data_IF_617032318065
#
_entry.id   IF_617032318065
#
_cell.length_a   1.000
_cell.length_b   1.000
_cell.length_c   1.000
_cell.angle_alpha   90.00
_cell.angle_beta   90.00
_cell.angle_gamma   90.00
#
_symmetry.space_group_name_H-M   'P 1'
#
loop_
_entity.id
_entity.type
_entity.pdbx_description
1 polymer ?
#
# COMPACT_ATOMS: atom_id res chain seq x y z
N UNK A 1 31.66 10.48 46.61
CA UNK A 1 30.95 11.82 46.80
C UNK A 1 30.12 11.11 45.63
N UNK A 2 28.27 11.56 45.75
CA UNK A 2 27.58 11.54 45.26
C UNK A 2 26.87 12.24 44.49
N UNK A 3 26.72 12.75 43.05
CA UNK A 3 26.22 14.05 42.00
C UNK A 3 25.05 13.77 43.41
N UNK A 4 24.50 15.65 43.07
CA UNK A 4 23.11 15.86 43.17
C UNK A 4 21.97 15.63 42.58
N UNK A 5 20.84 14.87 43.38
CA UNK A 5 19.81 14.09 42.56
C UNK A 5 18.50 14.98 43.10
N UNK A 6 18.04 15.66 42.85
CA UNK A 6 16.88 15.95 43.22
C UNK A 6 15.92 16.01 42.31
N UNK A 7 14.68 15.07 41.98
CA UNK A 7 13.70 15.18 41.30
C UNK A 7 12.45 15.99 41.18
N UNK A 8 12.10 16.44 42.55
CA UNK A 8 11.35 18.15 42.41
C UNK A 8 11.73 19.51 42.38
N UNK A 9 13.43 19.60 41.90
CA UNK A 9 13.62 20.86 41.27
C UNK A 9 12.87 21.41 40.17
N UNK A 10 12.03 22.15 39.92
CA UNK A 10 11.68 23.20 39.27
C UNK A 10 12.75 24.01 38.80
N UNK A 11 12.71 23.80 37.28
CA UNK A 11 13.23 24.98 36.81
C UNK A 11 12.28 25.92 36.38
N UNK A 12 13.28 27.20 36.99
CA UNK A 12 12.64 29.14 36.63
C UNK A 12 12.16 29.60 35.02
N UNK A 13 13.47 28.38 34.09
CA UNK A 13 12.99 29.09 32.69
C UNK A 13 13.23 27.32 32.63
N UNK A 14 11.99 27.29 31.49
CA UNK A 14 12.16 25.89 30.95
C UNK A 14 12.76 25.58 29.91
N UNK A 15 14.01 24.87 30.01
CA UNK A 15 14.79 24.30 28.90
C UNK A 15 14.24 24.29 27.78
N UNK A 16 14.37 24.74 26.50
CA UNK A 16 14.37 24.37 25.26
C UNK A 16 15.07 22.75 24.58
N UNK A 17 13.73 22.25 23.60
CA UNK A 17 14.09 20.95 23.81
C UNK A 17 15.20 21.08 23.00
N UNK A 18 16.02 21.64 22.45
CA UNK A 18 16.78 21.87 21.65
C UNK A 18 18.13 21.72 22.61
N UNK A 19 18.43 21.93 24.04
CA UNK A 19 18.70 21.92 24.57
C UNK A 19 19.26 20.50 25.35
N UNK A 20 18.46 19.60 24.97
CA UNK A 20 18.72 18.12 25.60
C UNK A 20 18.66 17.42 24.35
N UNK A 21 18.52 18.10 23.41
CA UNK A 21 18.77 16.94 21.86
C UNK A 21 20.66 16.77 21.67
N UNK A 22 21.20 16.04 21.44
CA UNK A 22 22.42 15.87 20.63
C UNK A 22 22.21 16.59 19.66
N UNK A 23 23.25 18.20 19.07
CA UNK A 23 23.42 18.56 17.31
C UNK A 23 23.28 17.85 16.42
N UNK A 24 23.72 16.27 16.38
CA UNK A 24 24.21 15.49 15.83
C UNK A 24 23.46 14.03 15.79
N UNK A 25 21.81 14.14 16.21
CA UNK A 25 21.17 13.47 16.15
C UNK A 25 20.00 13.76 15.08
N UNK A 26 19.58 12.30 14.71
CA UNK A 26 18.75 11.53 13.53
C UNK A 26 17.48 12.70 13.43
N UNK A 27 16.90 12.92 14.67
CA UNK A 27 15.54 13.56 14.63
C UNK A 27 15.66 15.37 13.95
N UNK A 28 16.94 15.87 14.50
CA UNK A 28 17.66 17.20 13.97
C UNK A 28 17.61 16.80 12.57
N UNK A 29 18.76 16.11 11.93
CA UNK A 29 18.97 16.18 10.69
C UNK A 29 17.79 16.13 9.85
N UNK A 30 16.67 15.07 9.73
CA UNK A 30 15.28 15.00 9.65
C UNK A 30 14.81 16.19 9.71
N UNK A 31 14.48 16.70 10.99
CA UNK A 31 13.98 18.19 10.66
C UNK A 31 14.53 19.29 9.66
N UNK A 32 15.73 18.91 10.00
CA UNK A 32 16.73 20.18 8.85
C UNK A 32 16.15 19.79 7.45
N UNK A 33 15.82 18.41 6.69
CA UNK A 33 16.10 17.73 5.68
C UNK A 33 14.39 18.21 5.04
N UNK A 34 13.31 18.29 6.07
CA UNK A 34 11.61 18.29 6.02
C UNK A 34 11.52 19.61 5.70
N UNK A 35 12.58 20.76 6.51
CA UNK A 35 12.07 22.45 6.18
C UNK A 35 12.87 22.40 5.30
N UNK A 36 13.58 21.96 4.14
CA UNK A 36 14.22 22.40 3.00
C UNK A 36 12.99 21.77 1.97
N UNK A 37 12.20 21.68 1.92
CA UNK A 37 11.54 20.85 0.85
C UNK A 37 10.55 22.03 0.87
N UNK A 38 9.69 22.02 -0.17
CA UNK A 38 8.66 23.32 -0.84
C UNK A 38 7.63 21.97 -0.21
N UNK A 39 6.74 22.37 0.73
CA UNK A 39 5.55 21.32 1.03
C UNK A 39 4.46 22.03 1.20
N UNK A 40 4.30 23.07 0.63
CA UNK A 40 3.00 23.82 0.80
C UNK A 40 2.16 23.22 -0.05
N UNK A 41 2.26 22.23 -1.14
CA UNK A 41 0.68 21.32 -1.55
C UNK A 41 0.45 19.87 -0.24
N UNK A 42 0.84 20.13 0.56
CA UNK A 42 0.35 19.79 1.53
C UNK A 42 -0.51 19.99 2.73
N UNK A 43 -0.56 21.75 2.58
CA UNK A 43 -1.37 22.37 3.47
C UNK A 43 -2.55 22.95 2.43
N UNK A 44 -2.53 22.73 1.15
CA UNK A 44 -3.24 23.12 0.11
C UNK A 44 -4.31 22.04 0.43
N UNK A 45 -3.49 20.93 0.58
CA UNK A 45 -4.48 19.71 1.06
C UNK A 45 -5.22 19.72 2.04
N UNK A 46 -5.63 20.78 2.27
CA UNK A 46 -6.67 20.74 4.04
C UNK A 46 -7.56 22.02 3.76
N UNK A 47 -8.65 21.37 3.38
CA UNK A 47 -9.65 22.39 3.23
C UNK A 47 -10.14 22.52 5.01
N UNK A 48 -10.07 23.45 5.17
CA UNK A 48 -10.16 24.21 6.77
C UNK A 48 -11.40 24.72 6.76
N UNK A 49 -12.37 24.99 5.63
CA UNK A 49 -13.33 25.86 6.02
C UNK A 49 -14.47 25.15 6.59
N UNK A 50 -14.41 24.03 6.85
CA UNK A 50 -15.44 23.07 6.81
C UNK A 50 -15.03 22.54 8.35
N UNK A 51 -14.31 22.39 8.88
CA UNK A 51 -14.51 21.32 10.40
C UNK A 51 -14.26 22.45 11.39
N UNK A 52 -15.28 21.87 12.61
CA UNK A 52 -15.20 23.16 13.97
C UNK A 52 -13.52 22.74 14.71
N UNK A 53 -12.71 21.90 14.06
CA UNK A 53 -11.38 21.57 15.00
C UNK A 53 -10.45 21.87 13.98
N UNK A 54 -9.67 22.47 14.75
CA UNK A 54 -7.88 22.75 14.02
C UNK A 54 -7.40 21.55 13.85
N UNK A 55 -7.11 21.51 12.68
CA UNK A 55 -6.12 20.50 12.29
C UNK A 55 -4.74 20.39 12.65
N UNK A 56 -3.92 19.18 12.93
CA UNK A 56 -2.58 19.18 13.48
C UNK A 56 -2.05 19.64 11.95
N UNK A 57 -0.85 20.43 12.25
CA UNK A 57 0.07 20.73 10.90
C UNK A 57 0.56 19.78 10.52
N UNK A 58 0.54 19.24 9.08
CA UNK A 58 0.87 18.62 8.24
C UNK A 58 2.24 17.74 7.73
N UNK A 59 2.86 18.91 8.32
CA UNK A 59 4.49 19.11 8.37
C UNK A 59 4.81 18.22 9.29
N UNK A 60 4.07 18.75 10.56
CA UNK A 60 4.65 17.96 11.55
C UNK A 60 4.02 16.22 11.58
N UNK A 61 2.80 16.11 11.18
CA UNK A 61 2.74 14.81 10.97
C UNK A 61 3.99 14.33 9.87
N UNK A 62 4.09 14.52 9.09
CA UNK A 62 5.24 14.00 8.34
C UNK A 62 6.12 14.01 8.61
N UNK A 63 6.89 14.53 9.68
CA UNK A 63 8.04 14.62 10.72
C UNK A 63 8.03 13.48 11.49
N UNK A 64 6.99 13.34 12.10
CA UNK A 64 6.52 12.46 12.76
C UNK A 64 6.89 10.66 12.22
N UNK A 65 5.79 10.97 11.20
CA UNK A 65 5.78 9.95 10.84
C UNK A 65 7.06 9.17 10.08
N UNK A 66 7.84 9.74 9.10
CA UNK A 66 8.99 9.26 8.77
C UNK A 66 10.62 9.57 9.62
N UNK A 67 10.51 9.97 11.03
CA UNK A 67 11.29 9.23 11.99
C UNK A 67 11.29 8.55 12.41
N UNK A 68 9.59 7.98 12.37
CA UNK A 68 9.05 6.43 13.32
C UNK A 68 9.05 5.69 12.39
N UNK A 69 9.28 5.65 10.92
CA UNK A 69 9.77 4.49 9.91
C UNK A 69 10.95 4.51 10.21
N UNK A 70 11.95 5.14 10.49
CA UNK A 70 13.34 5.05 11.06
C UNK A 70 14.00 4.80 11.46
N UNK A 71 12.73 4.58 13.02
CA UNK A 71 13.27 4.06 13.73
C UNK A 71 12.14 2.17 13.92
N UNK A 72 11.92 1.66 12.72
CA UNK A 72 11.12 0.70 12.66
C UNK A 72 10.10 0.54 13.12
N UNK A 73 9.67 1.37 13.76
CA UNK A 73 8.15 1.47 14.05
C UNK A 73 7.00 1.52 13.20
N UNK A 74 5.77 0.49 13.11
CA UNK A 74 4.92 1.06 12.27
C UNK A 74 3.43 1.05 12.40
N UNK A 75 3.64 0.76 14.23
CA UNK A 75 2.13 1.31 14.49
C UNK A 75 1.62 2.47 14.99
N UNK A 76 0.59 2.96 14.46
CA UNK A 76 0.30 4.28 14.69
C UNK A 76 -0.40 4.51 15.96
N UNK A 77 -1.06 3.81 16.88
CA UNK A 77 -1.08 3.52 18.72
C UNK A 77 0.51 3.84 19.47
N UNK A 78 1.23 3.13 18.70
CA UNK A 78 2.84 2.94 19.15
C UNK A 78 3.32 4.62 19.08
N UNK A 79 2.70 5.06 17.86
CA UNK A 79 3.25 6.24 18.19
C UNK A 79 2.54 7.60 18.71
N UNK A 80 1.61 7.73 18.86
CA UNK A 80 0.82 8.18 19.81
C UNK A 80 1.25 8.03 21.01
N UNK A 81 1.65 6.74 21.77
CA UNK A 81 2.35 6.75 23.45
C UNK A 81 3.53 7.45 22.81
N UNK A 82 4.19 7.19 22.37
CA UNK A 82 5.72 7.46 21.81
C UNK A 82 5.77 9.34 22.19
N UNK A 83 4.63 10.32 21.14
CA UNK A 83 4.39 11.42 21.76
C UNK A 83 4.40 12.05 22.75
N UNK A 84 4.12 11.02 23.97
CA UNK A 84 4.00 11.60 25.35
C UNK A 84 5.04 11.41 26.03
N UNK A 85 5.98 10.47 25.93
CA UNK A 85 7.20 10.28 26.61
C UNK A 85 8.45 9.90 25.89
N UNK A 86 8.82 10.03 24.71
CA UNK A 86 9.70 10.46 24.19
C UNK A 86 10.33 11.71 23.89
N UNK A 87 11.38 11.97 24.09
CA UNK A 87 11.92 13.46 24.16
C UNK A 87 11.93 14.32 22.58
N UNK A 88 12.47 12.61 21.77
CA UNK A 88 12.57 13.35 20.32
C UNK A 88 11.24 13.34 19.58
N UNK A 89 10.33 12.80 19.95
CA UNK A 89 9.16 12.56 19.19
C UNK A 89 8.45 13.92 19.34
N UNK A 90 8.43 14.51 21.28
CA UNK A 90 8.09 15.81 21.38
C UNK A 90 8.33 17.23 20.92
N UNK A 91 10.06 16.74 20.80
CA UNK A 91 10.46 18.17 19.64
C UNK A 91 9.94 17.97 18.27
N UNK A 92 10.03 16.69 17.62
CA UNK A 92 9.45 16.92 15.89
C UNK A 92 7.77 17.38 16.31
N UNK A 93 7.08 16.65 17.13
CA UNK A 93 5.64 17.38 16.89
C UNK A 93 5.11 18.50 17.85
N UNK A 94 6.99 19.41 18.26
CA UNK A 94 6.18 20.55 18.96
C UNK A 94 4.90 20.57 20.27
N UNK A 95 5.71 19.28 21.40
CA UNK A 95 4.88 18.69 21.91
C UNK A 95 2.85 18.30 21.65
N UNK A 96 2.87 18.31 20.49
CA UNK A 96 1.65 18.11 20.13
C UNK A 96 1.17 16.85 20.23
N UNK A 97 0.14 15.92 20.48
CA UNK A 97 -0.02 14.56 20.72
C UNK A 97 -1.30 14.17 19.88
N UNK A 98 -1.32 13.94 19.01
CA UNK A 98 -2.13 13.80 17.79
C UNK A 98 -2.82 12.46 18.29
N UNK A 99 -3.90 11.50 17.61
CA UNK A 99 -4.08 10.92 18.61
C UNK A 99 -3.80 9.49 17.25
N UNK A 100 -3.83 7.95 17.75
CA UNK A 100 -3.31 7.17 16.61
C UNK A 100 -4.51 7.46 15.49
N UNK A 101 -5.89 7.60 15.45
CA UNK A 101 -6.61 7.68 14.50
C UNK A 101 -6.22 8.84 13.60
N UNK A 102 -5.59 10.37 13.81
CA UNK A 102 -5.39 11.45 13.20
C UNK A 102 -4.22 11.20 12.59
N UNK A 103 -2.95 10.21 13.02
CA UNK A 103 -1.81 9.73 12.68
C UNK A 103 -2.00 8.77 11.31
N UNK A 104 -3.05 7.93 11.39
CA UNK A 104 -3.35 6.59 10.12
C UNK A 104 -3.89 7.07 9.07
N UNK A 105 -4.82 8.23 9.67
CA UNK A 105 -6.00 8.88 8.65
C UNK A 105 -4.93 9.54 7.83
N UNK A 106 -3.77 10.25 8.08
CA UNK A 106 -2.81 11.65 7.67
C UNK A 106 -1.99 10.29 6.70
N UNK A 107 -1.72 9.11 7.32
CA UNK A 107 -0.95 8.03 6.56
C UNK A 107 -1.98 7.27 5.16
N UNK A 108 -2.91 6.80 5.29
CA UNK A 108 -4.22 6.75 4.28
C UNK A 108 -4.30 7.69 3.45
N UNK A 109 -4.87 8.86 3.83
CA UNK A 109 -5.63 9.53 3.04
C UNK A 109 -4.67 11.11 2.02
N UNK A 110 -3.11 10.46 2.35
CA UNK A 110 -2.31 11.61 1.77
C UNK A 110 -0.91 11.02 1.20
N UNK A 111 -1.47 9.38 1.02
CA UNK A 111 -0.31 8.73 0.18
C UNK A 111 0.42 8.87 -0.73
N UNK A 112 -0.41 9.53 -1.58
CA UNK A 112 -0.45 10.76 -3.31
C UNK A 112 0.95 11.46 -2.68
N UNK A 113 0.68 12.35 -1.79
CA UNK A 113 1.29 13.40 -1.16
C UNK A 113 2.76 12.90 -0.78
N UNK A 114 2.79 11.89 0.04
CA UNK A 114 4.16 11.41 0.67
C UNK A 114 4.77 10.57 -0.58
N UNK A 115 4.17 10.30 -1.93
CA UNK A 115 5.03 9.92 -2.98
C UNK A 115 5.69 11.16 -3.44
N UNK A 116 5.15 12.70 -3.62
CA UNK A 116 5.54 13.88 -3.56
C UNK A 116 6.88 14.05 -3.46
N UNK A 117 6.93 14.18 -1.57
CA UNK A 117 7.76 14.21 -1.31
C UNK A 117 9.05 13.17 -1.25
N UNK A 118 8.60 11.46 -1.33
CA UNK A 118 9.78 11.08 -1.77
C UNK A 118 10.53 11.27 -2.90
N UNK A 119 9.45 11.69 -3.87
CA UNK A 119 10.48 12.44 -5.08
C UNK A 119 11.36 13.52 -4.85
N UNK A 120 11.01 14.11 -4.06
CA UNK A 120 11.55 15.83 -3.96
C UNK A 120 12.71 15.14 -2.43
N UNK A 121 13.14 14.25 -1.83
CA UNK A 121 13.73 13.92 -0.83
C UNK A 121 14.69 12.96 -2.23
N UNK A 122 15.03 12.39 -3.04
CA UNK A 122 15.55 11.75 -4.39
C UNK A 122 16.39 13.20 -5.00
N UNK A 123 15.29 14.15 -5.39
CA UNK A 123 16.07 15.20 -5.99
C UNK A 123 17.05 15.77 -5.25
N UNK A 124 16.98 16.05 -4.10
CA UNK A 124 17.57 16.94 -2.85
C UNK A 124 18.74 15.83 -3.18
N UNK A 125 18.98 14.48 -3.08
CA UNK A 125 19.91 13.29 -2.99
C UNK A 125 20.83 13.47 -4.19
N UNK A 126 20.18 13.81 -4.98
CA UNK A 126 20.77 14.21 -6.29
C UNK A 126 21.42 15.72 -6.18
N UNK A 127 21.13 17.03 -5.86
CA UNK A 127 21.72 17.76 -5.59
C UNK A 127 23.05 17.58 -4.89
N UNK A 128 22.71 16.42 -3.94
CA UNK A 128 23.89 16.50 -2.74
C UNK A 128 24.51 15.42 -3.44
N UNK A 129 24.82 15.18 -4.48
CA UNK A 129 25.51 14.40 -5.69
C UNK A 129 25.70 12.82 -4.90
N UNK A 130 24.68 12.59 -4.09
CA UNK A 130 24.45 11.02 -3.64
C UNK A 130 23.69 10.30 -4.89
N UNK A 131 22.69 10.49 -5.70
CA UNK A 131 22.33 10.53 -6.61
C UNK A 131 22.66 10.69 -8.08
N UNK A 132 23.62 10.08 -8.81
CA UNK A 132 23.62 10.84 -10.00
C UNK A 132 22.95 10.63 -11.42
N UNK A 133 21.75 9.32 -11.40
CA UNK A 133 21.25 8.87 -12.29
C UNK A 133 22.38 8.06 -13.29
N UNK A 134 23.42 7.57 -12.27
CA UNK A 134 24.66 6.95 -13.42
C UNK A 134 23.93 4.97 -13.25
N UNK A 135 24.21 4.36 -12.43
CA UNK A 135 23.81 2.76 -12.27
C UNK A 135 22.94 2.61 -11.52
N UNK A 136 21.50 2.20 -11.92
CA UNK A 136 20.47 1.46 -11.31
C UNK A 136 20.64 0.57 -11.24
N UNK A 137 20.34 -0.01 -10.08
CA UNK A 137 20.14 -1.54 -9.40
C UNK A 137 18.87 -2.09 -9.51
N UNK A 138 18.04 -2.82 -10.14
CA UNK A 138 16.40 -3.27 -10.39
C UNK A 138 16.95 -5.01 -9.82
N UNK A 139 15.55 -4.68 -8.64
CA UNK A 139 15.73 -6.46 -8.09
C UNK A 139 14.19 -6.11 -7.33
N UNK A 140 13.70 -7.17 -7.35
CA UNK A 140 12.39 -7.47 -6.58
C UNK A 140 12.18 -8.33 -5.11
N UNK A 141 11.25 -7.93 -4.25
CA UNK A 141 11.35 -8.62 -3.41
C UNK A 141 9.31 -9.27 -2.91
N UNK A 142 9.30 -9.84 -2.32
CA UNK A 142 7.96 -10.59 -2.29
C UNK A 142 7.27 -9.95 -0.52
N UNK A 143 6.58 -8.99 -1.13
CA UNK A 143 5.84 -8.81 0.23
C UNK A 143 4.46 -9.27 0.54
N UNK A 144 4.11 -9.46 1.92
CA UNK A 144 2.88 -10.14 1.86
C UNK A 144 1.76 -9.19 2.18
N UNK A 145 0.70 -10.28 1.41
CA UNK A 145 -0.66 -8.93 1.73
C UNK A 145 -1.17 -9.45 3.25
N UNK A 146 -1.78 -8.46 3.76
CA UNK A 146 -2.78 -8.78 4.59
C UNK A 146 -3.53 -9.87 4.70
N UNK A 147 -3.59 -10.72 3.76
CA UNK A 147 -4.53 -11.66 3.84
C UNK A 147 -4.69 -13.27 3.98
N UNK A 148 -5.41 -13.65 4.59
CA UNK A 148 -5.21 -15.22 5.19
C UNK A 148 -5.50 -15.99 4.08
N UNK A 149 -4.31 -17.08 3.46
CA UNK A 149 -4.95 -17.80 2.63
C UNK A 149 -5.83 -18.58 2.65
N UNK A 150 -6.30 -18.84 3.86
CA UNK A 150 -7.88 -20.25 4.07
C UNK A 150 -9.08 -19.06 3.44
N UNK A 151 -8.93 -17.97 3.33
CA UNK A 151 -9.78 -17.18 3.35
C UNK A 151 -10.16 -17.01 1.41
N UNK A 152 -9.16 -17.88 0.60
CA UNK A 152 -9.26 -17.93 -0.77
C UNK A 152 -10.19 -18.41 -1.74
N UNK A 153 -11.28 -17.47 -2.20
CA UNK A 153 -12.07 -18.11 -3.20
C UNK A 153 -11.67 -18.64 -4.76
N UNK A 154 -12.02 -19.92 -4.64
CA UNK A 154 -12.05 -20.19 -5.76
C UNK A 154 -13.36 -19.99 -6.64
N UNK A 155 -12.91 -19.45 -8.00
CA UNK A 155 -14.05 -18.56 -9.01
C UNK A 155 -15.17 -20.02 -9.47
N UNK A 156 -14.86 -21.26 -9.33
CA UNK A 156 -15.23 -21.81 -10.01
C UNK A 156 -16.36 -22.42 -9.04
N UNK A 157 -15.74 -22.62 -7.80
CA UNK A 157 -16.53 -22.80 -6.22
C UNK A 157 -17.56 -22.03 -5.83
N UNK A 158 -17.12 -20.78 -6.22
CA UNK A 158 -18.16 -19.80 -6.00
C UNK A 158 -18.98 -19.59 -6.98
N UNK A 159 -19.16 -20.10 -8.41
CA UNK A 159 -20.17 -20.24 -8.86
C UNK A 159 -20.45 -20.90 -8.81
N UNK A 160 -20.37 -22.14 -8.40
CA UNK A 160 -20.81 -23.95 -7.82
C UNK A 160 -21.91 -23.18 -6.71
N UNK A 161 -20.87 -22.48 -5.85
CA UNK A 161 -21.95 -22.22 -4.53
C UNK A 161 -23.28 -21.11 -4.88
N UNK A 162 -23.18 -20.42 -5.43
CA UNK A 162 -24.71 -19.50 -6.28
C UNK A 162 -25.12 -19.95 -6.93
N UNK A 163 -24.47 -20.85 -7.31
CA UNK A 163 -25.87 -22.04 -8.24
C UNK A 163 -26.58 -22.86 -7.18
N UNK A 164 -25.67 -23.45 -6.50
CA UNK A 164 -26.69 -24.04 -5.64
C UNK A 164 -27.72 -23.37 -4.70
N UNK A 165 -27.17 -21.98 -4.44
CA UNK A 165 -27.69 -20.90 -3.81
C UNK A 165 -28.93 -20.51 -4.27
N UNK A 166 -28.96 -20.63 -5.75
CA UNK A 166 -30.26 -20.16 -6.68
C UNK A 166 -31.33 -21.69 -6.68
N UNK A 167 -30.53 -22.30 -6.69
CA UNK A 167 -31.37 -24.19 -6.42
C UNK A 167 -32.22 -24.07 -5.59
N UNK A 168 -31.66 -23.40 -4.55
CA UNK A 168 -32.29 -23.66 -3.36
C UNK A 168 -33.55 -22.67 -2.95
N UNK A 169 -33.34 -21.43 -3.37
CA UNK A 169 -34.23 -20.54 -3.19
C UNK A 169 -35.56 -20.76 -4.57
N UNK A 170 -34.94 -21.24 -5.42
CA UNK A 170 -35.73 -21.78 -6.42
C UNK A 170 -36.72 -23.25 -6.22
N UNK A 171 -36.23 -23.72 -5.05
CA UNK A 171 -36.85 -25.14 -4.53
C UNK A 171 -37.70 -24.16 -3.50
N UNK A 172 -37.35 -23.21 -2.76
CA UNK A 172 -38.31 -22.94 -1.72
C UNK A 172 -39.49 -22.46 -2.42
N UNK A 173 -39.39 -21.28 -3.18
CA UNK A 173 -40.26 -20.44 -4.41
C UNK A 173 -41.72 -21.68 -4.54
N UNK A 174 -40.98 -22.82 -5.20
CA UNK A 174 -41.03 -23.50 -5.78
C UNK A 174 -42.54 -24.36 -4.43
N UNK A 175 -41.73 -24.48 -3.27
CA UNK A 175 -42.48 -24.74 -1.98
C UNK A 175 -43.55 -23.91 -1.74
N UNK A 176 -43.17 -22.60 -1.37
CA UNK A 176 -43.69 -21.51 -1.31
C UNK A 176 -45.06 -21.46 -2.07
N UNK A 177 -45.13 -21.58 -3.51
CA UNK A 177 -46.09 -21.69 -4.49
C UNK A 177 -47.34 -23.06 -4.18
N UNK A 178 -46.55 -24.41 -3.17
CA UNK A 178 -47.46 -25.42 -3.47
C UNK A 178 -48.09 -25.21 -2.30
N UNK A 179 -47.67 -24.60 -1.22
CA UNK A 179 -48.14 -23.80 0.21
C UNK A 179 -49.17 -22.88 0.43
N UNK A 180 -49.29 -22.12 -0.48
CA UNK A 180 -50.01 -20.62 -0.47
C UNK A 180 -50.44 -20.07 -1.73
N UNK A 181 -50.61 -21.17 -2.76
CA UNK A 181 -51.47 -21.26 -3.49
C UNK A 181 -52.81 -20.39 -3.15
N UNK A 182 -53.49 -20.74 -2.33
CA UNK A 182 -54.75 -20.23 -2.10
C UNK A 182 -54.93 -19.06 -1.35
N UNK A 183 -53.98 -18.06 -1.19
CA UNK A 183 -53.80 -17.45 0.22
C UNK A 183 -53.14 -16.49 -0.16
N UNK A 184 -54.01 -15.30 -0.20
CA UNK A 184 -53.59 -13.42 -0.90
C UNK A 184 -53.28 -13.26 0.90
N UNK A 185 -52.12 -12.58 0.97
CA UNK A 185 -51.40 -11.74 1.62
C UNK A 185 -51.19 -11.83 3.06
N UNK A 186 -50.58 -12.67 3.73
CA UNK A 186 -50.13 -12.81 4.89
C UNK A 186 -48.66 -14.07 4.81
N UNK A 187 -48.00 -13.30 4.48
CA UNK A 187 -46.48 -13.89 5.16
C UNK A 187 -45.88 -13.79 6.29
N UNK A 188 -45.94 -15.56 6.77
CA UNK A 188 -45.61 -15.18 8.24
C UNK A 188 -44.10 -14.61 8.23
N UNK A 189 -43.92 -13.94 9.56
CA UNK A 189 -42.37 -13.37 10.05
C UNK A 189 -41.47 -14.07 9.23
N UNK A 190 -41.70 -15.26 9.55
CA UNK A 190 -40.15 -16.22 9.58
C UNK A 190 -39.51 -16.13 7.94
N UNK A 191 -40.50 -16.22 7.13
CA UNK A 191 -40.58 -15.71 5.91
C UNK A 191 -39.85 -14.39 4.98
N UNK A 192 -40.13 -13.49 5.88
CA UNK A 192 -39.22 -11.98 5.44
C UNK A 192 -37.68 -12.51 5.15
N UNK A 193 -36.91 -13.47 5.43
CA UNK A 193 -35.87 -13.52 5.49
C UNK A 193 -35.44 -14.33 4.06
N UNK A 194 -36.28 -14.44 3.28
CA UNK A 194 -35.88 -14.59 1.51
C UNK A 194 -35.88 -13.09 0.94
N UNK A 195 -36.44 -11.89 1.18
CA UNK A 195 -36.08 -10.77 0.63
C UNK A 195 -34.24 -10.63 1.12
N UNK A 196 -34.46 -10.48 2.28
CA UNK A 196 -32.98 -10.47 2.52
C UNK A 196 -31.89 -11.66 1.76
N UNK A 197 -32.06 -12.83 1.82
CA UNK A 197 -31.86 -13.42 1.06
C UNK A 197 -31.45 -13.49 -0.54
N UNK A 198 -32.74 -12.53 -1.03
CA UNK A 198 -32.94 -12.15 -2.83
C UNK A 198 -31.57 -11.24 -2.91
N UNK A 199 -31.59 -9.80 -1.62
CA UNK A 199 -30.66 -8.86 -1.49
C UNK A 199 -29.34 -9.31 -1.33
N UNK A 200 -28.82 -10.35 -0.70
CA UNK A 200 -27.64 -11.07 -0.74
C UNK A 200 -27.02 -11.94 -1.78
N UNK A 201 -27.94 -12.18 -2.10
CA UNK A 201 -27.73 -12.96 -3.67
C UNK A 201 -27.63 -12.10 -4.57
N UNK A 202 -28.58 -11.24 -4.89
CA UNK A 202 -28.24 -9.78 -5.74
C UNK A 202 -26.72 -9.19 -5.79
N UNK A 203 -26.50 -8.89 -4.71
CA UNK A 203 -25.25 -8.53 -4.11
C UNK A 203 -23.91 -9.17 -3.95
N UNK A 204 -23.70 -10.57 -3.88
CA UNK A 204 -23.19 -11.48 -4.31
C UNK A 204 -22.85 -12.01 -5.95
N UNK A 205 -23.87 -11.77 -6.67
CA UNK A 205 -24.04 -11.69 -8.26
C UNK A 205 -23.03 -10.79 -8.30
N UNK A 206 -23.54 -9.26 -8.08
CA UNK A 206 -23.01 -8.48 -8.79
C UNK A 206 -21.47 -8.03 -8.34
N UNK A 207 -21.35 -8.42 -6.98
CA UNK A 207 -19.75 -8.63 -6.98
C UNK A 207 -19.05 -9.50 -7.57
N UNK A 208 -19.42 -11.10 -7.78
CA UNK A 208 -19.14 -12.02 -8.42
C UNK A 208 -18.77 -11.09 -9.98
N UNK A 209 -19.93 -10.41 -10.69
CA UNK A 209 -19.65 -9.91 -11.85
C UNK A 209 -18.73 -9.02 -11.85
N UNK A 210 -18.66 -8.45 -11.24
CA UNK A 210 -17.70 -7.41 -11.32
C UNK A 210 -15.75 -8.17 -11.07
N UNK A 211 -15.72 -8.81 -9.94
CA UNK A 211 -14.71 -9.45 -9.77
C UNK A 211 -14.23 -10.61 -11.50
N UNK A 212 -15.68 -11.33 -12.05
CA UNK A 212 -15.35 -11.74 -13.87
C UNK A 212 -15.25 -11.07 -14.36
N UNK A 213 -15.29 -9.81 -14.57
CA UNK A 213 -14.75 -9.07 -15.59
C UNK A 213 -13.88 -8.22 -15.72
N UNK A 214 -13.40 -7.65 -14.00
CA UNK A 214 -11.85 -7.70 -14.20
C UNK A 214 -10.59 -8.60 -14.36
N UNK A 215 -11.43 -9.71 -13.92
CA UNK A 215 -10.03 -10.80 -14.31
C UNK A 215 -10.46 -11.35 -15.78
N UNK A 216 -11.47 -11.37 -16.41
CA UNK A 216 -11.29 -11.09 -17.43
C UNK A 216 -10.35 -10.18 -18.74
N UNK A 217 -10.55 -9.25 -18.12
CA UNK A 217 -9.56 -8.22 -18.62
C UNK A 217 -8.21 -8.14 -18.13
N UNK A 218 -7.94 -8.66 -17.48
CA UNK A 218 -6.77 -9.03 -17.01
C UNK A 218 -6.39 -10.36 -17.87
N UNK A 219 -7.27 -11.41 -17.66
CA UNK A 219 -6.57 -12.66 -18.41
C UNK A 219 -6.69 -12.82 -19.89
N UNK A 220 -7.57 -11.60 -20.70
CA UNK A 220 -7.15 -11.30 -22.03
C UNK A 220 -6.17 -10.63 -22.03
N UNK A 221 -5.25 -9.49 -21.39
CA UNK A 221 -4.28 -8.74 -21.52
C UNK A 221 -2.99 -9.68 -21.22
N UNK A 222 -3.14 -11.08 -20.35
CA UNK A 222 -2.25 -11.85 -20.58
C UNK A 222 -2.36 -12.99 -21.36
N UNK A 223 -3.59 -13.43 -21.97
CA UNK A 223 -3.67 -14.25 -22.92
C UNK A 223 -3.29 -14.21 -24.49
N UNK A 224 -3.37 -12.31 -24.66
CA UNK A 224 -2.45 -12.04 -26.08
C UNK A 224 -1.00 -11.60 -25.90
N UNK A 225 -0.45 -12.39 -24.82
CA UNK A 225 1.18 -12.52 -24.32
C UNK A 225 1.73 -13.89 -24.42
N UNK A 226 0.75 -15.03 -24.06
CA UNK A 226 0.62 -16.47 -23.94
C UNK A 226 0.18 -17.49 -24.20
N UNK A 227 0.60 -18.19 -25.28
CA UNK A 227 -0.11 -19.50 -25.61
C UNK A 227 0.55 -20.67 -25.30
N UNK A 228 1.55 -20.50 -24.36
CA UNK A 228 2.44 -21.71 -23.69
C UNK A 228 2.40 -22.13 -22.63
N UNK A 229 1.45 -21.35 -21.39
CA UNK A 229 1.85 -22.54 -20.17
C UNK A 229 -0.03 -22.70 -19.76
N UNK A 230 -0.05 -24.27 -19.88
CA UNK A 230 -1.43 -24.41 -19.80
C UNK A 230 -1.58 -24.59 -17.55
N UNK A 231 -0.41 -24.46 -17.27
CA UNK A 231 -0.08 -24.77 -15.69
C UNK A 231 -0.83 -23.75 -14.55
N UNK A 232 -0.75 -22.19 -15.17
CA UNK A 232 -0.35 -21.08 -14.18
C UNK A 232 -1.55 -20.79 -14.10
N UNK A 233 -2.82 -21.42 -15.24
CA UNK A 233 -4.43 -21.02 -14.91
C UNK A 233 -5.08 -20.93 -13.82
N UNK A 234 -4.70 -22.09 -13.20
CA UNK A 234 -5.32 -22.98 -11.81
C UNK A 234 -5.16 -22.00 -10.34
N UNK A 235 -3.82 -21.53 -10.46
CA UNK A 235 -3.54 -20.50 -9.71
C UNK A 235 -3.56 -19.00 -9.45
N UNK A 236 -4.20 -18.64 -10.70
CA UNK A 236 -4.61 -17.12 -10.97
C UNK A 236 -6.68 -16.69 -10.67
N UNK A 237 -7.68 -18.23 -10.78
CA UNK A 237 -8.30 -18.43 -10.51
C UNK A 237 -9.04 -18.01 -8.89
N UNK A 238 -7.78 -17.71 -8.05
CA UNK A 238 -8.38 -17.57 -6.54
C UNK A 238 -8.06 -16.53 -6.28
N UNK A 239 -8.98 -15.69 -5.68
CA UNK A 239 -9.16 -14.13 -5.29
C UNK A 239 -9.37 -14.25 -3.39
N UNK A 240 -8.64 -13.40 -3.30
CA UNK A 240 -9.16 -13.11 -1.60
C UNK A 240 -10.06 -12.06 -1.21
N UNK A 241 -11.18 -12.72 -0.91
CA UNK A 241 -11.81 -11.26 -1.16
C UNK A 241 -11.87 -10.14 0.10
N UNK A 242 -10.04 -10.23 1.32
CA UNK A 242 -9.71 -9.52 2.17
C UNK A 242 -9.19 -8.41 1.39
N UNK A 243 -8.39 -9.10 0.15
CA UNK A 243 -7.35 -8.41 -0.39
C UNK A 243 -7.23 -8.92 -1.89
N UNK A 244 -8.35 -8.06 -2.69
CA UNK A 244 -8.32 -8.62 -3.90
C UNK A 244 -7.16 -8.62 -5.02
N UNK A 245 -6.39 -7.33 -4.72
CA UNK A 245 -5.58 -7.33 -5.47
C UNK A 245 -4.40 -7.99 -5.63
N UNK A 246 -3.86 -9.22 -4.28
CA UNK A 246 -3.21 -9.47 -4.08
C UNK A 246 -2.83 -10.97 -4.64
N UNK A 247 -2.24 -11.91 -5.04
CA UNK A 247 -2.16 -13.10 -5.61
C UNK A 247 -1.74 -14.05 -4.99
N UNK A 248 -2.65 -15.05 -4.82
CA UNK A 248 -1.70 -16.89 -4.47
C UNK A 248 -0.84 -17.18 -4.83
N UNK A 249 0.23 -17.31 -4.23
CA UNK A 249 1.67 -17.73 -5.41
C UNK A 249 2.58 -18.67 -4.58
N UNK A 250 3.34 -19.86 -5.14
CA UNK A 250 4.16 -19.83 -4.58
C UNK A 250 5.73 -19.24 -3.94
N UNK A 251 5.92 -19.16 -2.94
CA UNK A 251 7.03 -18.22 -2.25
C UNK A 251 8.15 -19.32 -2.28
N UNK A 252 9.25 -18.49 -2.33
CA UNK A 252 10.61 -18.67 -2.16
C UNK A 252 11.28 -20.34 -1.43
N UNK A 253 10.06 -19.72 -0.16
CA UNK A 253 10.26 -21.35 1.30
C UNK A 253 8.84 -21.93 1.27
N UNK A 254 8.92 -22.76 -0.45
CA UNK A 254 7.97 -23.40 -0.61
C UNK A 254 6.76 -23.47 -0.04
N UNK A 255 6.02 -22.78 0.70
CA UNK A 255 5.16 -22.13 0.82
C UNK A 255 3.98 -21.26 0.03
N UNK A 256 2.74 -21.53 0.10
CA UNK A 256 1.83 -20.57 -0.82
C UNK A 256 0.81 -19.35 0.01
N UNK A 257 1.59 -18.30 -0.35
CA UNK A 257 0.33 -16.91 0.27
C UNK A 257 0.34 -16.36 -0.72
N UNK A 258 -1.01 -15.64 0.08
CA UNK A 258 -1.28 -14.03 -1.21
C UNK A 258 -0.20 -13.02 -1.11
N UNK A 259 0.38 -12.65 -1.87
CA UNK A 259 1.20 -11.50 -1.67
C UNK A 259 1.83 -10.52 -2.89
N UNK A 260 2.39 -9.52 -2.98
CA UNK A 260 2.79 -9.05 -4.15
C UNK A 260 4.18 -8.86 -4.35
N UNK A 261 4.83 -8.52 -5.72
CA UNK A 261 5.94 -8.42 -6.27
C UNK A 261 5.71 -6.75 -6.11
N UNK A 262 7.23 -6.58 -5.51
CA UNK A 262 7.95 -5.03 -4.89
C UNK A 262 8.80 -5.05 -5.85
N UNK A 263 8.92 -3.96 -6.67
CA UNK A 263 10.16 -3.91 -7.17
C UNK A 263 10.72 -2.51 -6.62
N UNK A 264 12.49 -2.90 -6.41
CA UNK A 264 12.96 -1.44 -5.85
C UNK A 264 13.85 -1.40 -6.65
N UNK A 265 13.97 0.09 -6.72
CA UNK A 265 15.20 0.53 -7.77
C UNK A 265 16.16 1.40 -6.85
N UNK A 266 17.45 0.95 -6.74
CA UNK A 266 18.49 1.82 -6.18
C UNK A 266 19.86 2.47 -6.79
N UNK A 267 20.50 3.31 -6.46
CA UNK A 267 21.50 3.96 -6.43
C UNK A 267 22.31 3.79 -5.60
N UNK A 268 23.58 3.47 -5.27
CA UNK A 268 24.67 3.52 -4.45
C UNK A 268 24.11 3.49 -2.86
N UNK A 269 23.12 2.36 -2.58
CA UNK A 269 22.21 1.90 -1.71
C UNK A 269 21.63 2.59 -1.32
N UNK A 270 20.81 3.86 -2.28
CA UNK A 270 19.86 4.66 -1.84
C UNK A 270 18.23 4.47 -2.90
N UNK A 271 17.47 4.23 -1.86
CA UNK A 271 16.05 3.74 -3.06
C UNK A 271 15.63 5.02 -4.07
N UNK A 272 16.06 4.72 -4.63
CA UNK A 272 15.46 5.89 -6.35
C UNK A 272 14.36 5.48 -6.24
N UNK A 273 13.38 4.64 -6.93
CA UNK A 273 12.06 4.15 -6.75
C UNK A 273 11.56 2.75 -6.42
N UNK A 274 10.44 2.72 -6.05
CA UNK A 274 9.64 1.67 -5.61
C UNK A 274 8.39 1.42 -6.31
N UNK A 275 7.73 0.42 -6.29
CA UNK A 275 6.86 0.15 -7.33
C UNK A 275 6.23 -1.93 -7.11
N UNK A 276 4.89 -1.65 -6.97
CA UNK A 276 4.09 -2.94 -6.46
C UNK A 276 3.29 -3.40 -7.38
N UNK A 277 3.53 -4.62 -7.75
CA UNK A 277 2.95 -5.08 -9.01
C UNK A 277 2.23 -6.44 -8.75
N UNK A 278 1.18 -6.17 -9.00
CA UNK A 278 0.35 -7.84 -9.36
C UNK A 278 0.68 -8.75 -9.91
N UNK A 279 1.67 -8.42 -10.78
CA UNK A 279 2.23 -9.43 -11.58
C UNK A 279 3.35 -10.65 -11.32
N UNK A 280 3.54 -11.51 -11.27
CA UNK A 280 4.37 -12.59 -10.70
C UNK A 280 5.70 -12.78 -11.66
N UNK A 281 5.62 -12.17 -12.47
CA UNK A 281 6.95 -12.07 -13.28
C UNK A 281 8.11 -10.67 -13.63
N UNK A 282 9.05 -11.04 -13.18
CA UNK A 282 10.29 -9.86 -13.29
C UNK A 282 10.03 -9.36 -14.52
N UNK A 283 10.35 -10.21 -15.38
CA UNK A 283 10.46 -9.85 -17.04
C UNK A 283 9.22 -8.85 -17.41
N UNK A 284 8.17 -9.03 -17.00
CA UNK A 284 7.05 -8.13 -17.53
C UNK A 284 6.94 -6.37 -16.35
N UNK A 285 7.86 -6.55 -15.90
CA UNK A 285 7.94 -5.87 -14.77
C UNK A 285 8.97 -4.34 -14.69
N UNK A 286 10.02 -4.70 -15.80
CA UNK A 286 11.46 -3.47 -16.21
C UNK A 286 10.43 -2.28 -16.95
N UNK A 287 10.37 -2.31 -17.66
CA UNK A 287 9.23 -1.27 -18.77
C UNK A 287 8.58 -0.31 -17.75
N UNK A 288 7.65 -0.97 -17.10
CA UNK A 288 6.37 -0.35 -16.29
C UNK A 288 7.44 0.58 -15.35
N UNK A 289 8.23 0.04 -14.61
CA UNK A 289 9.27 0.70 -13.70
C UNK A 289 10.04 1.82 -14.06
N UNK A 290 10.40 1.85 -15.33
CA UNK A 290 11.39 2.49 -15.55
C UNK A 290 10.48 3.85 -16.06
N UNK A 291 9.37 3.34 -17.07
CA UNK A 291 8.31 4.22 -17.55
C UNK A 291 8.05 5.26 -16.18
N UNK A 292 7.54 4.97 -15.24
CA UNK A 292 7.71 5.36 -13.94
C UNK A 292 8.77 6.58 -12.97
N UNK A 293 9.89 5.93 -13.25
CA UNK A 293 10.89 6.72 -12.81
C UNK A 293 11.01 7.49 -14.01
N UNK A 294 11.04 7.48 -15.21
CA UNK A 294 11.03 8.71 -16.43
C UNK A 294 9.68 10.07 -16.46
N UNK A 295 8.42 9.18 -16.07
CA UNK A 295 7.57 10.06 -15.69
C UNK A 295 7.68 10.97 -14.71
N UNK A 296 8.24 10.41 -13.46
CA UNK A 296 8.51 11.29 -12.37
C UNK A 296 9.62 12.22 -12.22
N UNK A 297 10.77 11.26 -12.42
CA UNK A 297 12.03 12.46 -12.74
C UNK A 297 12.46 13.04 -13.76
N UNK A 298 11.59 12.75 -15.30
CA UNK A 298 12.27 13.41 -16.49
C UNK A 298 13.19 12.63 -16.73
N UNK A 299 14.21 11.74 -15.97
CA UNK A 299 15.02 11.17 -16.52
C UNK A 299 15.43 10.19 -16.42
N UNK A 300 16.16 8.64 -17.20
CA UNK A 300 16.58 7.92 -16.67
C UNK A 300 17.85 7.22 -16.39
N UNK A 301 18.51 6.57 -16.04
CA UNK A 301 20.01 5.81 -15.74
C UNK A 301 20.58 5.77 -17.23
N UNK A 302 22.02 5.79 -16.78
CA UNK A 302 22.59 5.60 -18.14
C UNK A 302 22.67 3.99 -18.15
N UNK A 303 22.86 3.28 -16.96
CA UNK A 303 22.75 1.60 -16.92
C UNK A 303 21.95 1.21 -15.75
N UNK A 304 21.65 0.08 -16.06
CA UNK A 304 21.06 -1.11 -15.87
C UNK A 304 21.38 -2.02 -14.74
N UNK A 305 21.44 -2.99 -14.00
CA UNK A 305 21.69 -4.17 -13.19
C UNK A 305 20.67 -4.63 -12.97
N UNK A 306 20.41 -5.67 -13.44
CA UNK A 306 18.97 -6.89 -13.16
C UNK A 306 19.64 -8.14 -13.32
N UNK A 307 18.68 -9.17 -12.43
CA UNK A 307 18.61 -10.45 -12.66
C UNK A 307 18.40 -10.71 -14.03
N UNK A 308 18.93 -11.69 -14.33
CA UNK A 308 18.21 -12.59 -15.88
C UNK A 308 17.31 -12.41 -16.18
N UNK A 309 16.38 -12.95 -14.97
CA UNK A 309 15.15 -13.12 -15.27
C UNK A 309 14.21 -11.68 -15.83
N UNK A 310 14.92 -10.60 -15.93
CA UNK A 310 14.19 -9.14 -16.15
C UNK A 310 14.47 -9.42 -18.00
N UNK A 311 15.29 -10.00 -18.66
CA UNK A 311 15.83 -9.45 -19.90
C UNK A 311 15.22 -10.60 -20.92
N UNK A 312 14.58 -9.63 -21.44
CA UNK A 312 13.36 -10.25 -22.47
C UNK A 312 13.84 -9.61 -23.61
N UNK A 313 13.26 -9.57 -25.09
CA UNK A 313 13.39 -9.11 -26.04
C UNK A 313 12.88 -7.69 -26.39
N UNK A 314 11.44 -7.72 -25.33
CA UNK A 314 10.85 -6.40 -25.57
C UNK A 314 11.38 -5.70 -24.48
N UNK A 315 12.43 -5.68 -22.86
CA UNK A 315 13.03 -4.82 -22.31
C UNK A 315 14.64 -4.65 -23.06
N UNK A 316 15.12 -5.33 -23.94
CA UNK A 316 16.46 -5.24 -24.42
C UNK A 316 15.97 -3.52 -25.36
N UNK A 317 15.39 -3.51 -26.40
CA UNK A 317 14.27 -2.84 -27.51
C UNK A 317 13.97 -1.91 -26.72
N UNK A 318 13.91 -1.71 -25.60
CA UNK A 318 13.09 -0.49 -25.19
C UNK A 318 14.42 0.30 -24.41
N UNK A 319 15.38 -0.38 -23.88
CA UNK A 319 16.44 0.09 -23.43
C UNK A 319 17.49 0.76 -24.47
N UNK A 320 17.47 0.21 -25.40
CA UNK A 320 18.45 0.58 -26.87
C UNK A 320 17.48 1.94 -27.21
N UNK A 321 16.40 1.71 -27.69
CA UNK A 321 15.74 2.87 -27.68
C UNK A 321 15.60 4.21 -26.84
N UNK A 322 15.88 4.02 -25.67
CA UNK A 322 15.96 4.92 -24.55
C UNK A 322 17.54 5.00 -24.11
N UNK A 323 18.64 4.85 -24.95
CA UNK A 323 19.78 4.56 -25.22
C UNK A 323 20.31 4.28 -23.62
N UNK A 324 19.94 3.11 -22.83
CA UNK A 324 20.23 2.79 -21.70
C UNK A 324 21.12 1.39 -21.74
N UNK A 325 22.67 1.38 -21.15
CA UNK A 325 23.25 0.09 -21.39
C UNK A 325 22.57 -0.98 -19.93
N UNK A 326 22.48 -2.46 -20.14
CA UNK A 326 22.02 -3.21 -19.55
C UNK A 326 23.21 -4.26 -19.14
N UNK A 327 23.14 -4.71 -18.11
CA UNK A 327 24.18 -5.95 -17.31
C UNK A 327 23.88 -6.99 -16.48
#
# INVERSE_FOLDING_TARGET
>A
MFKEYNQEQNFLIPPSYEEFLWEKHESKLLNNIINWLDLKYLYESYNNKKTWTTAYNPVMLLKILFYWYMNSVFSSRKIANKLKSDLWFMYLAWNNQPDFRTINNFRKNKWELLEKVFVEIVYLASELWLVKFGTFSIDWTQIYANASKHKNIDLDRLKEKIWWLFKEADNIDDLENEIYWDKEDNLPEELSNSEKQKEAIEKARKEYKELQEKLNNENDKMQKQRESWKKDKKLLNKINPTDSDSRFQKMKKWDTSQWYNYQIVTENQIIIWNYVIWKPWDKDTLVPTLNKIKEKFKKLPKQILADKWYWTEENYKFLENEKVESY
#
